data_IF_416844420025
#
_entry.id   IF_416844420025
#
_cell.length_a   1.000
_cell.length_b   1.000
_cell.length_c   1.000
_cell.angle_alpha   90.00
_cell.angle_beta   90.00
_cell.angle_gamma   90.00
#
_symmetry.space_group_name_H-M   'P 1'
#
loop_
_entity.id
_entity.type
_entity.pdbx_description
1 polymer ?
#
# COMPACT_ATOMS: atom_id res chain seq x y z
N UNK A 1 1.73 7.40 17.21
CA UNK A 1 1.03 7.97 16.40
C UNK A 1 0.94 9.85 16.31
N UNK A 2 1.40 10.40 15.55
CA UNK A 2 1.41 12.43 15.37
C UNK A 2 -0.28 11.83 15.27
N UNK A 3 -1.01 13.10 15.48
CA UNK A 3 -2.13 13.21 15.63
C UNK A 3 -2.07 13.80 14.16
N UNK A 4 -3.67 14.01 13.25
CA UNK A 4 -3.37 14.82 12.03
C UNK A 4 -3.38 15.91 12.10
N UNK A 5 -4.26 16.74 13.21
CA UNK A 5 -3.99 18.02 13.78
C UNK A 5 -2.61 18.47 14.04
N UNK A 6 -1.74 17.90 15.10
CA UNK A 6 -0.32 17.77 15.12
C UNK A 6 0.45 17.84 13.87
N UNK A 7 0.08 17.22 13.07
CA UNK A 7 0.74 17.15 11.70
C UNK A 7 0.55 18.66 10.83
N UNK A 8 -0.37 19.25 10.77
CA UNK A 8 -1.12 20.38 9.99
C UNK A 8 -0.59 21.61 10.34
N UNK A 9 -0.53 21.76 12.04
CA UNK A 9 0.47 22.61 12.95
C UNK A 9 2.01 22.68 12.13
N UNK A 10 2.55 21.55 12.35
CA UNK A 10 3.54 21.07 12.00
C UNK A 10 4.19 22.00 10.27
N UNK A 11 2.70 21.60 9.62
CA UNK A 11 3.55 21.77 8.16
C UNK A 11 3.19 23.71 7.93
N UNK A 12 1.92 24.31 8.87
CA UNK A 12 1.86 25.31 8.77
C UNK A 12 3.29 26.05 9.31
N UNK A 13 3.95 25.70 10.43
CA UNK A 13 4.68 26.22 11.27
C UNK A 13 6.48 25.84 9.94
N UNK A 14 6.18 25.19 8.91
CA UNK A 14 7.52 24.64 8.32
C UNK A 14 8.68 23.66 8.77
N UNK A 15 7.66 23.00 9.93
CA UNK A 15 8.57 22.19 10.61
C UNK A 15 7.91 20.82 10.00
N UNK A 16 8.39 19.87 9.11
CA UNK A 16 8.89 18.57 9.14
C UNK A 16 8.49 17.75 10.21
N UNK A 17 7.50 17.14 10.77
CA UNK A 17 7.50 15.82 11.84
C UNK A 17 8.13 14.73 11.50
N UNK A 18 9.70 14.70 12.26
CA UNK A 18 10.04 12.77 12.50
C UNK A 18 9.24 11.77 13.08
N UNK A 19 8.84 11.13 12.32
CA UNK A 19 8.41 9.69 12.66
C UNK A 19 9.76 8.70 12.58
N UNK A 20 9.63 8.24 13.69
CA UNK A 20 10.69 6.73 14.14
C UNK A 20 10.21 5.51 14.17
N UNK A 21 10.37 4.47 13.80
CA UNK A 21 9.76 3.13 13.58
C UNK A 21 10.98 2.10 14.38
N UNK A 22 10.35 1.05 14.50
CA UNK A 22 10.85 -0.63 14.76
C UNK A 22 10.93 -0.67 13.75
N UNK A 23 12.31 -1.61 12.78
CA UNK A 23 12.81 -2.05 11.91
C UNK A 23 11.88 -2.97 11.37
N UNK A 24 11.37 -4.36 12.62
CA UNK A 24 11.21 -5.20 12.51
C UNK A 24 9.45 -5.34 13.20
N UNK A 25 9.05 -4.86 13.85
CA UNK A 25 7.96 -4.88 14.33
C UNK A 25 6.92 -3.98 13.65
N UNK A 26 7.20 -2.93 13.36
CA UNK A 26 6.24 -1.76 12.96
C UNK A 26 6.46 -1.74 10.90
N UNK A 27 6.89 -3.03 10.16
CA UNK A 27 7.19 -2.83 8.79
C UNK A 27 5.68 -3.80 8.73
N UNK A 28 4.52 -3.08 8.16
CA UNK A 28 3.67 -4.29 7.66
C UNK A 28 4.36 -4.47 5.76
N UNK A 29 3.57 -5.73 6.01
CA UNK A 29 3.89 -6.33 4.54
C UNK A 29 2.75 -7.42 4.55
N UNK A 30 2.74 -7.61 2.90
CA UNK A 30 1.62 -7.49 2.21
C UNK A 30 2.35 -8.39 1.30
N UNK A 31 2.06 -10.14 1.18
CA UNK A 31 3.02 -10.90 -0.09
C UNK A 31 1.52 -11.82 -0.46
N UNK A 32 2.40 -11.50 -2.04
CA UNK A 32 1.85 -12.68 -3.10
C UNK A 32 2.57 -13.80 -2.83
N UNK A 33 1.86 -15.24 -2.35
CA UNK A 33 2.69 -16.82 -2.15
C UNK A 33 2.09 -17.45 -3.53
N UNK A 34 3.37 -18.34 -4.34
CA UNK A 34 2.86 -19.34 -5.24
C UNK A 34 2.27 -20.18 -4.02
N UNK A 35 0.66 -21.23 -4.27
CA UNK A 35 0.14 -22.16 -3.76
C UNK A 35 1.10 -23.17 -3.51
N UNK A 36 2.00 -24.05 -4.13
CA UNK A 36 2.81 -24.93 -3.76
C UNK A 36 3.94 -24.70 -3.09
N UNK A 37 5.29 -23.91 -3.41
CA UNK A 37 6.11 -23.64 -2.54
C UNK A 37 6.16 -22.81 -1.23
N UNK A 38 5.22 -22.17 -1.51
CA UNK A 38 4.71 -20.74 -0.86
C UNK A 38 5.79 -19.75 -0.76
N UNK A 39 6.60 -19.61 -2.06
CA UNK A 39 7.61 -18.52 -2.61
C UNK A 39 6.84 -17.08 -2.79
N UNK A 40 7.67 -16.47 -2.29
CA UNK A 40 6.95 -14.76 -2.61
C UNK A 40 7.47 -14.52 -3.97
N UNK A 41 6.00 -14.12 -4.37
CA UNK A 41 6.30 -13.60 -6.11
C UNK A 41 5.94 -11.90 -6.30
N UNK A 42 5.52 -11.30 -5.43
CA UNK A 42 5.24 -10.07 -5.13
C UNK A 42 5.15 -9.81 -3.36
N UNK A 43 5.58 -8.94 -3.36
CA UNK A 43 5.76 -8.13 -1.92
C UNK A 43 5.35 -6.59 -1.90
N UNK A 44 4.27 -6.35 -1.56
CA UNK A 44 4.17 -4.91 -0.61
C UNK A 44 4.76 -4.36 1.02
N UNK A 45 5.54 -3.78 1.10
CA UNK A 45 6.04 -3.74 2.77
C UNK A 45 6.36 -2.15 3.04
N UNK A 46 5.97 -1.53 3.85
CA UNK A 46 6.38 -0.45 4.75
C UNK A 46 6.13 0.31 6.11
N UNK A 47 6.77 1.28 6.70
CA UNK A 47 6.36 1.34 8.15
C UNK A 47 5.23 2.39 8.16
N UNK A 48 4.97 3.22 7.05
CA UNK A 48 3.55 4.00 7.70
C UNK A 48 2.45 3.44 5.79
N UNK A 49 2.42 2.30 6.11
CA UNK A 49 1.54 1.67 4.95
C UNK A 49 0.19 1.83 5.34
N UNK A 50 -0.30 2.66 4.36
CA UNK A 50 -1.78 2.85 4.41
C UNK A 50 -2.82 2.44 3.49
N UNK A 51 -3.65 1.51 3.89
CA UNK A 51 -4.51 0.91 3.26
C UNK A 51 -6.27 1.77 3.47
N UNK A 52 -6.64 2.59 2.33
CA UNK A 52 -7.68 3.41 3.13
C UNK A 52 -8.89 2.31 2.13
N UNK A 53 -10.50 2.33 2.56
CA UNK A 53 -11.35 1.66 1.92
C UNK A 53 -12.71 3.13 1.94
N UNK A 54 -13.08 3.19 0.40
CA UNK A 54 -14.28 4.26 0.18
C UNK A 54 -15.51 3.40 1.03
N UNK A 55 -16.05 3.10 1.98
CA UNK A 55 -16.89 2.45 2.52
C UNK A 55 -18.22 3.01 1.73
N UNK A 56 -18.58 3.92 1.31
CA UNK A 56 -19.21 4.92 1.37
C UNK A 56 -19.72 4.47 -0.69
N UNK A 57 -18.76 3.64 -0.77
CA UNK A 57 -18.74 3.41 -2.55
C UNK A 57 -18.53 1.37 -2.42
N UNK A 58 -17.97 1.02 -1.12
CA UNK A 58 -18.43 -0.24 -1.31
C UNK A 58 -19.45 -0.67 -0.49
N UNK A 59 -20.69 -0.80 -0.91
CA UNK A 59 -21.90 -1.37 -0.12
C UNK A 59 -22.26 -2.55 -0.41
N UNK A 60 -21.77 -3.10 -1.59
CA UNK A 60 -22.31 -4.69 -1.78
C UNK A 60 -21.08 -5.68 -2.26
N UNK A 61 -21.20 -6.51 -3.01
CA UNK A 61 -20.31 -7.50 -3.14
C UNK A 61 -19.69 -7.11 -5.26
N UNK A 62 -20.44 -6.97 -5.71
CA UNK A 62 -20.75 -6.18 -6.56
C UNK A 62 -19.70 -5.15 -6.96
N UNK A 63 -19.52 -3.81 -6.24
CA UNK A 63 -18.71 -3.11 -5.79
C UNK A 63 -17.51 -3.39 -5.48
N UNK A 64 -17.21 -4.64 -4.50
CA UNK A 64 -16.12 -4.70 -3.98
C UNK A 64 -15.87 -5.49 -5.33
N UNK A 65 -16.31 -6.68 -6.16
CA UNK A 65 -15.44 -7.06 -7.26
C UNK A 65 -15.22 -6.32 -8.15
N UNK A 66 -15.37 -5.18 -8.58
CA UNK A 66 -15.55 -4.31 -9.65
C UNK A 66 -14.07 -3.41 -8.82
N UNK A 67 -13.91 -2.86 -7.30
CA UNK A 67 -12.84 -2.37 -6.75
C UNK A 67 -11.62 -3.56 -6.90
N UNK A 68 -12.00 -4.61 -7.01
CA UNK A 68 -10.91 -5.55 -7.37
C UNK A 68 -10.18 -5.92 -8.62
N UNK A 69 -11.28 -5.57 -9.39
CA UNK A 69 -10.61 -5.72 -11.04
C UNK A 69 -9.93 -4.28 -11.05
N UNK A 70 -10.32 -3.47 -10.40
CA UNK A 70 -9.58 -1.89 -10.57
C UNK A 70 -7.72 -1.91 -10.14
N UNK A 71 -8.24 -2.69 -8.84
CA UNK A 71 -6.71 -2.70 -8.02
C UNK A 71 -5.85 -4.24 -9.52
N UNK A 72 -6.48 -5.24 -9.65
CA UNK A 72 -5.60 -6.13 -10.29
C UNK A 72 -4.95 -5.40 -11.94
N UNK A 73 -5.65 -4.35 -12.20
CA UNK A 73 -5.82 -3.43 -13.30
C UNK A 73 -4.40 -2.34 -13.41
N UNK A 74 -4.27 -2.25 -11.98
CA UNK A 74 -3.57 -1.26 -11.44
C UNK A 74 -1.75 -1.74 -11.18
N UNK A 75 -2.04 -3.32 -10.90
CA UNK A 75 -0.92 -4.05 -10.93
C UNK A 75 -0.68 -4.61 -11.78
N UNK A 76 -1.30 -5.11 -12.63
CA UNK A 76 -0.47 -5.52 -14.01
C UNK A 76 -0.09 -4.33 -14.50
N UNK A 77 -0.15 -3.22 -14.75
CA UNK A 77 0.63 -1.97 -15.42
C UNK A 77 1.56 -2.02 -14.57
N UNK A 78 1.78 -1.62 -13.32
CA UNK A 78 2.98 -1.78 -12.43
C UNK A 78 4.02 -3.04 -12.87
N UNK A 79 3.51 -4.14 -12.76
CA UNK A 79 4.74 -5.36 -12.89
C UNK A 79 4.86 -5.22 -14.17
N UNK A 80 3.69 -5.05 -15.06
CA UNK A 80 4.03 -5.05 -16.72
C UNK A 80 5.24 -3.92 -17.08
N UNK A 81 5.61 -3.10 -16.60
CA UNK A 81 6.62 -1.69 -16.41
C UNK A 81 7.56 -2.43 -16.10
N UNK A 82 7.50 -2.54 -14.67
CA UNK A 82 9.47 -3.64 -13.81
C UNK A 82 9.81 -4.45 -15.15
N UNK A 83 9.13 -5.02 -15.43
CA UNK A 83 9.17 -6.20 -16.03
C UNK A 83 10.21 -5.34 -17.37
N UNK A 84 9.19 -4.95 -18.25
CA UNK A 84 9.71 -4.52 -19.27
C UNK A 84 11.02 -3.83 -19.18
N UNK A 85 10.95 -2.61 -18.18
CA UNK A 85 12.19 -1.53 -17.85
C UNK A 85 13.77 -2.35 -17.46
N UNK A 86 13.60 -3.70 -16.89
CA UNK A 86 14.45 -4.91 -16.60
C UNK A 86 15.09 -5.45 -17.84
N UNK A 87 13.99 -5.37 -19.21
CA UNK A 87 14.36 -6.22 -20.33
C UNK A 87 15.47 -6.00 -21.21
N UNK A 88 15.36 -4.68 -20.97
CA UNK A 88 15.84 -3.75 -22.11
C UNK A 88 17.62 -3.44 -22.00
#
# INVERSE_FOLDING_TARGET
>A
MISEEEKQQARAMGLEPEVVFNTLSDRAVYAVQTEDTHETIFEISGYDLQIQFNRDKLRNIAEIESMLDGVKDLFRKIVMKDLLEHTS
#
